data_IF_823528234274
#
_entry.id   IF_823528234274
#
_cell.length_a   1.000
_cell.length_b   1.000
_cell.length_c   1.000
_cell.angle_alpha   90.00
_cell.angle_beta   90.00
_cell.angle_gamma   90.00
#
_symmetry.space_group_name_H-M   'P 1'
#
loop_
_entity.id
_entity.type
_entity.pdbx_description
1 polymer ?
#
# COMPACT_ATOMS: atom_id res chain seq x y z
N UNK A 1 -2.43 -24.64 9.06
CA UNK A 1 -2.51 -26.24 8.26
C UNK A 1 -2.31 -25.70 6.87
N UNK A 2 -1.06 -26.41 6.58
CA UNK A 2 0.12 -25.89 5.43
C UNK A 2 -0.96 -26.22 4.26
N UNK A 3 -0.98 -25.36 3.26
CA UNK A 3 -1.24 -25.43 2.10
C UNK A 3 -0.57 -26.23 1.16
N UNK A 4 -0.92 -27.47 0.06
CA UNK A 4 0.12 -28.28 -0.30
C UNK A 4 0.65 -27.60 -1.44
N UNK A 5 0.42 -26.74 -2.07
CA UNK A 5 0.60 -26.66 -3.33
C UNK A 5 0.90 -25.32 -3.62
N UNK A 6 1.27 -24.90 -2.84
CA UNK A 6 1.99 -23.23 -3.27
C UNK A 6 3.30 -23.49 -3.98
N UNK A 7 3.84 -23.21 -5.44
CA UNK A 7 4.74 -22.82 -5.68
C UNK A 7 5.91 -22.81 -5.36
N UNK A 8 7.05 -23.56 -5.31
CA UNK A 8 8.26 -23.52 -4.62
C UNK A 8 8.75 -22.37 -4.96
N UNK A 9 8.97 -20.93 -4.65
CA UNK A 9 9.45 -20.16 -5.99
C UNK A 9 10.85 -20.35 -5.89
N UNK A 10 11.44 -21.36 -6.17
CA UNK A 10 12.84 -21.12 -5.75
C UNK A 10 13.55 -19.85 -6.56
N UNK A 11 14.35 -18.65 -5.66
CA UNK A 11 15.31 -17.72 -6.19
C UNK A 11 15.70 -17.65 -7.69
N UNK A 12 15.04 -17.24 -8.93
CA UNK A 12 15.56 -18.11 -9.98
C UNK A 12 14.63 -18.32 -11.11
N UNK A 13 13.47 -19.76 -10.56
CA UNK A 13 12.73 -20.20 -11.20
C UNK A 13 11.17 -19.58 -11.68
N UNK A 14 11.37 -19.25 -13.04
CA UNK A 14 10.32 -18.77 -13.56
C UNK A 14 9.05 -19.61 -13.42
N UNK A 15 7.86 -18.95 -12.76
CA UNK A 15 6.37 -20.01 -13.07
C UNK A 15 5.86 -20.21 -13.97
N UNK A 16 5.75 -21.55 -14.44
CA UNK A 16 5.35 -22.53 -15.29
C UNK A 16 3.63 -22.12 -15.55
N UNK A 17 3.19 -22.10 -16.35
CA UNK A 17 1.73 -21.82 -16.89
C UNK A 17 0.62 -23.27 -15.81
N UNK A 18 1.39 -24.02 -16.34
CA UNK A 18 1.25 -25.43 -15.57
C UNK A 18 1.10 -25.29 -14.05
N UNK A 19 1.90 -24.63 -12.98
CA UNK A 19 2.31 -24.45 -11.85
C UNK A 19 1.56 -23.48 -11.72
N UNK A 20 1.19 -22.29 -12.41
CA UNK A 20 -0.13 -21.54 -12.25
C UNK A 20 -1.69 -22.10 -11.66
N UNK A 21 -1.59 -22.79 -12.45
CA UNK A 21 -2.80 -23.87 -12.80
C UNK A 21 -3.17 -24.82 -11.28
N UNK A 22 -1.98 -25.51 -10.79
CA UNK A 22 -1.81 -26.40 -10.10
C UNK A 22 -1.67 -25.44 -8.29
N UNK A 23 -1.67 -24.07 -8.83
CA UNK A 23 -1.95 -23.49 -7.07
C UNK A 23 -3.12 -23.73 -6.31
N UNK A 24 -3.33 -23.90 -5.13
CA UNK A 24 -4.61 -24.01 -4.34
C UNK A 24 -4.58 -23.14 -3.53
N UNK A 25 -5.22 -21.81 -3.13
CA UNK A 25 -4.93 -21.43 -1.84
C UNK A 25 -5.99 -21.86 -0.62
N UNK A 26 -5.40 -21.56 0.80
CA UNK A 26 -6.04 -22.46 1.85
C UNK A 26 -7.51 -21.54 1.99
N UNK A 27 -8.63 -21.89 2.30
CA UNK A 27 -9.67 -20.59 2.90
C UNK A 27 -9.32 -20.23 4.09
N UNK A 28 -10.20 -19.06 3.66
CA UNK A 28 -9.87 -18.06 5.38
C UNK A 28 -10.13 -19.03 6.47
N UNK A 29 -9.54 -18.63 7.65
CA UNK A 29 -10.02 -19.24 8.71
C UNK A 29 -11.45 -18.73 9.23
N UNK A 30 -12.23 -19.49 10.03
CA UNK A 30 -13.49 -18.80 10.47
C UNK A 30 -13.76 -17.80 11.28
N UNK A 31 -14.32 -16.52 10.67
CA UNK A 31 -13.82 -15.04 11.28
C UNK A 31 -13.51 -14.55 10.71
N UNK A 32 -12.14 -14.59 9.69
CA UNK A 32 -12.00 -13.97 8.78
C UNK A 32 -12.02 -13.62 7.53
N UNK A 33 -12.12 -12.08 6.68
CA UNK A 33 -12.72 -11.77 5.42
C UNK A 33 -11.47 -12.70 4.68
N UNK A 34 -11.34 -13.43 3.64
CA UNK A 34 -10.62 -13.83 2.67
C UNK A 34 -11.20 -13.56 1.27
N UNK A 35 -10.29 -13.26 0.31
CA UNK A 35 -10.20 -12.87 -1.04
C UNK A 35 -11.42 -13.64 -1.64
N UNK A 36 -12.48 -12.60 -2.56
CA UNK A 36 -13.38 -13.36 -3.57
C UNK A 36 -12.70 -14.43 -4.44
N UNK A 37 -12.89 -15.77 -4.12
CA UNK A 37 -12.84 -17.07 -5.24
C UNK A 37 -12.79 -16.97 -6.60
N UNK A 38 -13.99 -15.91 -7.21
CA UNK A 38 -14.14 -15.97 -8.19
C UNK A 38 -13.51 -15.06 -8.87
N UNK A 39 -13.30 -13.47 -8.52
CA UNK A 39 -12.10 -12.69 -8.18
C UNK A 39 -10.36 -12.83 -8.66
N UNK A 40 -10.03 -13.80 -7.50
CA UNK A 40 -8.78 -14.73 -7.78
C UNK A 40 -8.80 -15.48 -8.97
N UNK A 41 -9.83 -16.81 -9.31
CA UNK A 41 -9.56 -17.31 -10.23
C UNK A 41 -9.70 -16.59 -11.73
N UNK A 42 -10.62 -15.52 -11.80
CA UNK A 42 -10.36 -14.59 -13.39
C UNK A 42 -9.19 -13.95 -13.40
N UNK A 43 -8.68 -13.33 -11.84
CA UNK A 43 -6.84 -13.12 -12.19
C UNK A 43 -6.36 -14.19 -12.56
N UNK A 44 -6.03 -15.19 -12.00
CA UNK A 44 -5.15 -16.05 -12.04
C UNK A 44 -5.04 -16.51 -13.55
N UNK A 45 -6.16 -16.61 -14.06
CA UNK A 45 -6.19 -16.63 -15.63
C UNK A 45 -5.96 -15.94 -16.90
N UNK A 46 -5.95 -14.37 -16.37
CA UNK A 46 -5.25 -13.66 -16.79
C UNK A 46 -3.60 -13.99 -16.69
N UNK A 47 -3.00 -13.89 -15.71
CA UNK A 47 -1.68 -14.41 -15.54
C UNK A 47 -1.23 -15.17 -16.26
N UNK A 48 -1.97 -16.46 -16.60
CA UNK A 48 -1.47 -17.33 -17.26
C UNK A 48 -0.93 -17.10 -18.24
N UNK A 49 -2.32 -16.50 -19.04
CA UNK A 49 -2.24 -16.13 -20.22
C UNK A 49 -1.06 -15.25 -20.83
N UNK A 50 -0.76 -13.86 -19.89
CA UNK A 50 0.56 -13.27 -19.58
C UNK A 50 1.95 -14.16 -19.74
N UNK A 51 1.62 -15.34 -18.94
CA UNK A 51 2.45 -16.12 -19.14
C UNK A 51 3.21 -16.97 -19.93
N UNK A 52 2.43 -17.62 -20.63
CA UNK A 52 2.06 -18.07 -22.08
C UNK A 52 2.35 -17.46 -23.13
N UNK A 53 2.17 -15.70 -23.16
CA UNK A 53 2.45 -14.88 -24.07
C UNK A 53 3.95 -14.67 -24.12
N UNK A 54 4.85 -14.23 -22.73
CA UNK A 54 5.62 -13.76 -22.48
C UNK A 54 6.92 -14.92 -23.08
N UNK A 55 6.72 -16.34 -22.53
CA UNK A 55 7.31 -17.46 -23.28
C UNK A 55 7.26 -17.99 -24.72
N UNK A 56 5.81 -17.55 -25.49
CA UNK A 56 5.46 -17.22 -26.93
C UNK A 56 7.04 -15.75 -27.15
N UNK A 57 6.91 -15.07 -26.74
CA UNK A 57 7.64 -13.98 -27.33
C UNK A 57 8.69 -14.39 -27.20
N UNK A 58 9.48 -14.88 -25.93
CA UNK A 58 10.88 -15.35 -25.61
C UNK A 58 10.77 -15.89 -26.89
N UNK A 59 10.55 -17.39 -26.84
CA UNK A 59 11.12 -18.21 -27.92
C UNK A 59 11.11 -17.49 -29.26
N UNK A 60 10.57 -16.77 -29.99
CA UNK A 60 10.20 -15.85 -30.99
C UNK A 60 11.76 -15.14 -30.99
N UNK A 61 11.57 -14.15 -29.90
CA UNK A 61 12.66 -13.98 -29.80
C UNK A 61 14.04 -14.02 -29.85
N UNK A 62 14.16 -15.52 -29.27
CA UNK A 62 15.54 -16.53 -29.12
C UNK A 62 15.89 -16.87 -30.61
N UNK A 63 14.71 -16.89 -31.30
CA UNK A 63 14.58 -17.70 -32.74
C UNK A 63 15.49 -16.53 -33.58
N UNK A 64 14.72 -15.10 -33.85
CA UNK A 64 14.98 -14.15 -34.38
C UNK A 64 17.16 -14.20 -33.71
N UNK A 65 17.24 -13.70 -32.57
CA UNK A 65 18.70 -13.84 -32.00
C UNK A 65 19.39 -14.51 -32.91
N UNK A 66 18.98 -15.88 -32.78
CA UNK A 66 19.40 -16.91 -33.80
C UNK A 66 19.63 -16.97 -35.20
N UNK A 67 18.92 -16.40 -35.64
CA UNK A 67 18.84 -15.42 -37.42
C UNK A 67 19.81 -14.82 -37.28
N UNK A 68 19.79 -13.46 -36.46
CA UNK A 68 20.86 -12.60 -36.64
C UNK A 68 21.87 -13.00 -36.55
N UNK A 69 21.97 -13.69 -35.74
CA UNK A 69 23.52 -13.96 -35.22
C UNK A 69 24.15 -14.78 -36.60
N UNK A 70 23.09 -15.91 -37.48
CA UNK A 70 24.14 -17.02 -37.97
C UNK A 70 24.41 -15.78 -39.50
N UNK A 71 23.18 -14.81 -39.78
CA UNK A 71 23.49 -13.72 -40.87
C UNK A 71 24.69 -13.01 -40.46
N UNK A 72 25.07 -12.31 -39.33
CA UNK A 72 25.86 -11.63 -38.71
C UNK A 72 27.39 -12.71 -39.02
N UNK A 73 27.04 -14.02 -38.59
CA UNK A 73 28.19 -15.18 -38.80
C UNK A 73 28.73 -14.97 -40.45
N UNK A 74 27.92 -15.16 -41.09
CA UNK A 74 27.81 -15.07 -42.70
C UNK A 74 28.94 -14.07 -43.16
N UNK A 75 28.43 -12.89 -43.01
CA UNK A 75 29.02 -11.94 -42.86
C UNK A 75 30.47 -11.14 -42.77
N UNK A 76 30.68 -12.45 -41.31
CA UNK A 76 31.67 -11.86 -40.68
C UNK A 76 33.17 -12.96 -41.32
N UNK A 77 32.40 -14.13 -42.39
CA UNK A 77 33.72 -14.61 -43.16
C UNK A 77 33.60 -14.43 -43.96
N UNK A 78 33.61 -13.09 -44.51
CA UNK A 78 34.38 -12.27 -45.38
C UNK A 78 35.50 -11.87 -44.45
N UNK A 79 36.75 -11.96 -44.70
CA UNK A 79 37.83 -11.30 -43.80
C UNK A 79 38.17 -10.05 -43.86
N UNK A 80 37.23 -8.82 -42.92
CA UNK A 80 36.79 -7.62 -42.90
C UNK A 80 38.48 -7.45 -42.82
N UNK A 81 38.44 -6.33 -43.36
CA UNK A 81 39.80 -5.19 -43.31
C UNK A 81 39.48 -4.53 -41.88
N UNK A 82 40.96 -4.31 -40.97
CA UNK A 82 40.75 -3.80 -39.96
C UNK A 82 40.03 -2.41 -39.43
N UNK A 83 39.81 -1.83 -41.33
CA UNK A 83 39.45 -0.23 -41.19
C UNK A 83 37.97 -1.08 -41.27
N UNK A 84 37.00 -1.60 -41.83
CA UNK A 84 35.66 -1.98 -41.92
C UNK A 84 35.36 -2.44 -40.35
N UNK A 85 35.99 -3.14 -39.62
CA UNK A 85 36.05 -3.15 -37.80
C UNK A 85 35.38 -2.36 -37.17
N UNK A 86 36.55 -1.82 -37.10
CA UNK A 86 36.31 -0.27 -36.43
C UNK A 86 34.78 0.82 -36.75
N UNK A 87 34.97 0.43 -38.09
CA UNK A 87 33.93 1.10 -38.72
C UNK A 87 32.29 0.79 -38.37
N UNK A 88 32.22 -0.63 -38.15
CA UNK A 88 31.37 -1.46 -37.83
C UNK A 88 30.98 -1.33 -36.18
N UNK A 89 32.28 -1.21 -35.24
CA UNK A 89 32.53 -1.16 -33.79
C UNK A 89 32.00 0.73 -33.93
N UNK A 90 32.07 1.47 -34.06
CA UNK A 90 31.94 3.02 -33.80
C UNK A 90 30.48 2.62 -34.55
N UNK A 91 29.68 2.45 -35.48
CA UNK A 91 28.18 2.36 -35.47
C UNK A 91 27.27 1.70 -34.04
N UNK A 92 28.01 0.40 -33.80
CA UNK A 92 27.49 -0.60 -32.80
C UNK A 92 27.77 0.56 -31.78
N UNK A 93 28.15 1.22 -31.34
CA UNK A 93 28.63 1.90 -29.91
C UNK A 93 27.63 2.97 -30.16
N UNK A 94 27.29 3.95 -31.33
CA UNK A 94 26.48 4.77 -31.79
C UNK A 94 24.91 4.37 -31.31
N UNK A 95 24.77 3.22 -32.08
CA UNK A 95 23.22 2.46 -31.58
C UNK A 95 22.93 2.31 -30.49
N UNK A 96 24.20 2.02 -29.85
CA UNK A 96 24.10 1.60 -28.23
C UNK A 96 23.92 2.79 -27.33
N UNK A 97 24.72 3.42 -28.18
CA UNK A 97 24.19 4.82 -26.99
C UNK A 97 23.27 5.46 -27.17
N UNK A 98 22.69 5.91 -28.42
CA UNK A 98 21.23 6.27 -29.03
C UNK A 98 20.02 4.96 -28.08
N UNK A 99 20.24 4.12 -27.69
CA UNK A 99 19.53 3.33 -27.05
C UNK A 99 19.47 3.25 -25.52
N UNK A 100 20.80 3.83 -25.32
CA UNK A 100 20.92 4.28 -23.55
C UNK A 100 20.05 5.30 -23.92
N UNK A 101 20.23 6.19 -24.14
CA UNK A 101 19.82 7.69 -24.18
C UNK A 101 18.15 7.80 -24.33
N UNK A 102 17.90 6.78 -24.94
CA UNK A 102 16.31 6.49 -25.13
C UNK A 102 15.76 5.78 -23.93
N UNK A 103 16.24 4.45 -23.86
CA UNK A 103 15.76 3.65 -22.12
C UNK A 103 16.17 4.87 -20.71
N UNK A 104 16.94 5.58 -20.94
CA UNK A 104 17.32 6.54 -19.74
C UNK A 104 15.91 7.99 -19.65
N UNK A 105 15.35 8.51 -21.20
CA UNK A 105 14.32 9.34 -21.27
C UNK A 105 13.30 8.69 -21.09
N UNK A 106 12.69 7.14 -21.35
CA UNK A 106 11.84 6.60 -20.62
C UNK A 106 11.40 5.93 -19.45
N UNK A 107 13.06 5.80 -18.86
CA UNK A 107 12.80 5.73 -17.52
C UNK A 107 12.17 7.10 -16.25
N UNK A 108 12.94 8.01 -16.91
CA UNK A 108 12.71 9.61 -16.77
C UNK A 108 11.48 9.93 -16.94
N UNK A 109 10.42 9.41 -17.57
CA UNK A 109 9.05 9.65 -17.98
C UNK A 109 8.77 9.13 -17.06
N UNK A 110 8.38 7.75 -17.36
CA UNK A 110 7.67 6.33 -15.91
C UNK A 110 7.76 6.95 -14.94
N UNK A 111 9.57 7.50 -14.35
CA UNK A 111 9.40 8.08 -12.48
C UNK A 111 8.70 9.25 -12.65
N UNK A 112 8.55 10.36 -13.41
CA UNK A 112 7.75 11.37 -13.25
C UNK A 112 6.40 10.98 -12.85
N UNK A 113 5.87 10.23 -13.93
CA UNK A 113 4.50 9.77 -14.01
C UNK A 113 4.11 9.15 -12.39
N UNK A 114 5.08 8.30 -11.66
CA UNK A 114 4.65 7.21 -11.05
C UNK A 114 5.32 8.35 -9.95
N UNK A 115 5.72 9.59 -10.02
CA UNK A 115 5.71 10.51 -8.45
C UNK A 115 4.50 11.28 -8.77
N UNK A 116 3.98 11.78 -9.93
CA UNK A 116 2.69 12.38 -9.98
C UNK A 116 1.84 11.51 -9.46
N UNK A 117 1.35 10.29 -10.12
CA UNK A 117 0.16 9.56 -9.58
C UNK A 117 0.44 9.23 -7.95
N UNK A 118 1.63 8.66 -7.26
CA UNK A 118 1.75 8.76 -5.52
C UNK A 118 1.44 10.25 -5.54
N UNK A 119 1.62 11.26 -6.00
CA UNK A 119 1.34 12.24 -5.19
C UNK A 119 -0.22 12.45 -5.19
N UNK A 120 -0.83 12.45 -6.36
CA UNK A 120 -2.37 12.89 -6.51
C UNK A 120 -2.83 11.93 -5.71
N UNK A 121 -2.35 10.61 -5.16
CA UNK A 121 -2.80 9.29 -4.03
C UNK A 121 -2.64 9.73 -2.86
N UNK A 122 -1.76 10.24 -2.42
CA UNK A 122 -1.54 10.72 -1.11
C UNK A 122 -2.11 11.78 -0.63
N UNK A 123 -2.51 13.06 -1.72
CA UNK A 123 -3.62 13.49 -1.75
C UNK A 123 -5.05 13.60 -1.50
N UNK A 124 -5.53 12.30 -2.14
CA UNK A 124 -6.83 12.00 -1.90
C UNK A 124 -6.83 11.12 -0.72
N UNK A 125 -5.73 10.30 -0.50
CA UNK A 125 -5.99 9.70 0.90
C UNK A 125 -5.91 10.83 2.34
N UNK A 126 -5.24 11.67 2.02
CA UNK A 126 -5.41 13.24 2.74
C UNK A 126 -6.80 13.53 3.02
N UNK A 127 -7.53 14.18 2.02
CA UNK A 127 -8.84 14.58 1.98
C UNK A 127 -9.46 13.64 2.76
N UNK A 128 -9.73 12.40 1.94
CA UNK A 128 -10.69 11.49 2.90
C UNK A 128 -10.28 11.25 4.07
N UNK A 129 -9.07 11.42 4.78
CA UNK A 129 -9.10 11.26 6.55
C UNK A 129 -9.35 12.43 6.71
N UNK A 130 -8.83 13.76 6.14
CA UNK A 130 -9.49 15.33 6.74
C UNK A 130 -10.98 14.96 6.97
N UNK A 131 -11.92 14.66 5.72
CA UNK A 131 -12.93 14.42 5.98
C UNK A 131 -13.82 13.74 6.80
N UNK A 132 -13.16 12.70 6.89
CA UNK A 132 -13.63 11.47 8.19
C UNK A 132 -13.46 12.26 9.63
N UNK A 133 -11.99 13.01 10.00
CA UNK A 133 -11.84 13.66 10.90
C UNK A 133 -12.81 14.52 11.43
N UNK A 134 -12.89 14.96 10.64
CA UNK A 134 -14.09 16.93 10.50
C UNK A 134 -15.58 15.84 10.83
N UNK A 135 -15.79 15.26 10.05
CA UNK A 135 -17.21 14.65 10.59
C UNK A 135 -17.37 14.08 11.91
N UNK A 136 -16.43 13.03 12.55
CA UNK A 136 -16.25 12.80 14.12
C UNK A 136 -16.15 13.72 14.93
N UNK A 137 -15.56 15.03 14.55
CA UNK A 137 -15.32 15.99 15.38
C UNK A 137 -16.63 16.69 15.56
N UNK A 138 -17.79 16.24 14.39
CA UNK A 138 -18.67 17.64 14.37
C UNK A 138 -19.60 16.57 14.84
N UNK A 139 -20.13 15.12 14.71
CA UNK A 139 -20.86 14.31 15.61
C UNK A 139 -20.00 14.10 17.13
N UNK A 140 -18.97 14.47 17.76
CA UNK A 140 -18.91 14.48 18.80
C UNK A 140 -19.28 16.28 19.56
N UNK A 141 -19.22 16.92 19.05
CA UNK A 141 -19.85 18.15 19.56
C UNK A 141 -21.19 18.21 19.36
N UNK A 142 -21.68 17.67 18.10
CA UNK A 142 -23.49 17.71 18.78
C UNK A 142 -24.38 16.60 19.40
N UNK A 143 -22.91 15.68 19.98
CA UNK A 143 -23.75 14.34 21.17
C UNK A 143 -23.31 15.96 22.57
N UNK A 144 -22.17 16.14 22.63
CA UNK A 144 -21.99 17.00 23.78
C UNK A 144 -22.99 18.04 23.78
N UNK A 145 -23.07 19.11 23.30
CA UNK A 145 -24.16 19.59 23.03
C UNK A 145 -25.88 19.06 23.40
N UNK A 146 -26.21 17.93 22.87
CA UNK A 146 -27.23 17.25 23.49
C UNK A 146 -27.22 16.93 24.55
N UNK A 147 -26.15 16.53 25.22
CA UNK A 147 -25.92 16.17 26.78
C UNK A 147 -25.52 16.91 27.49
N UNK A 148 -25.07 18.31 26.81
CA UNK A 148 -25.41 19.68 27.82
C UNK A 148 -26.85 19.99 27.91
N UNK A 149 -27.31 20.21 27.15
CA UNK A 149 -28.74 20.36 26.93
C UNK A 149 -29.73 20.02 27.71
N UNK A 150 -29.91 18.57 27.78
CA UNK A 150 -30.46 17.32 28.45
C UNK A 150 -30.05 17.78 29.90
N UNK A 151 -29.15 18.15 30.20
CA UNK A 151 -28.29 18.22 31.75
C UNK A 151 -29.20 19.58 32.06
N UNK A 152 -29.17 20.72 31.12
CA UNK A 152 -29.65 22.10 31.83
C UNK A 152 -31.41 21.96 31.55
N UNK A 153 -31.99 20.81 30.81
CA UNK A 153 -33.38 20.35 31.20
C UNK A 153 -33.46 19.72 32.51
N UNK A 154 -33.12 18.65 32.44
CA UNK A 154 -33.35 17.76 33.65
C UNK A 154 -32.82 19.37 35.61
N UNK A 155 -32.02 20.01 34.66
CA UNK A 155 -32.04 21.00 36.40
C UNK A 155 -32.52 22.16 36.10
N UNK A 156 -33.76 21.99 35.82
CA UNK A 156 -34.61 23.35 35.43
C UNK A 156 -36.19 22.97 35.95
N UNK A 157 -35.70 23.15 37.54
CA UNK A 157 -36.44 23.15 38.62
C UNK A 157 -37.98 23.57 38.21
N UNK A 158 -39.02 22.86 38.41
CA UNK A 158 -40.58 23.39 38.40
C UNK A 158 -40.60 23.81 39.73
N UNK A 159 -41.60 25.04 39.92
CA UNK A 159 -41.37 25.75 40.61
C UNK A 159 -42.76 25.59 41.58
N UNK A 160 -42.21 24.72 42.28
CA UNK A 160 -43.64 24.00 43.54
C UNK A 160 -42.69 23.31 44.31
N UNK A 161 -42.63 24.51 45.59
CA UNK A 161 -42.84 24.15 47.34
C UNK A 161 -41.46 22.89 47.49
N UNK A 162 -40.48 23.16 48.17
CA UNK A 162 -40.45 22.41 49.31
C UNK A 162 -39.35 21.41 49.15
N UNK A 163 -37.82 21.49 48.51
CA UNK A 163 -37.02 21.44 48.77
C UNK A 163 -35.85 21.88 49.33
N UNK A 164 -35.47 21.37 51.00
CA UNK A 164 -34.44 22.46 51.59
C UNK A 164 -32.91 22.85 50.71
N UNK A 165 -32.54 23.67 50.81
CA UNK A 165 -31.34 24.23 50.04
C UNK A 165 -30.32 23.53 50.15
N UNK A 166 -30.44 22.97 50.85
CA UNK A 166 -29.54 21.45 52.17
C UNK A 166 -29.09 20.81 50.99
N UNK A 167 -30.33 19.56 50.56
CA UNK A 167 -30.54 18.95 49.65
C UNK A 167 -30.12 19.16 47.99
N UNK A 168 -30.81 20.37 47.79
CA UNK A 168 -29.86 20.30 46.50
C UNK A 168 -28.63 21.09 46.48
N UNK A 169 -27.93 21.25 47.24
CA UNK A 169 -26.75 21.52 47.47
C UNK A 169 -25.92 20.12 47.22
N UNK A 170 -26.28 19.78 48.57
CA UNK A 170 -25.76 18.29 48.55
C UNK A 170 -25.61 17.23 47.00
N UNK A 171 -26.92 17.30 46.69
CA UNK A 171 -26.79 16.96 44.92
C UNK A 171 -25.93 16.99 44.42
N UNK A 172 -25.78 19.17 43.88
CA UNK A 172 -24.98 19.25 43.38
C UNK A 172 -23.44 19.19 43.40
N UNK A 173 -22.86 18.82 45.04
CA UNK A 173 -22.14 18.08 45.46
C UNK A 173 -21.55 17.48 44.92
N UNK A 174 -22.60 16.10 44.58
CA UNK A 174 -22.71 14.54 44.28
C UNK A 174 -21.93 14.68 42.92
N UNK A 175 -23.09 15.47 41.74
CA UNK A 175 -22.67 15.77 40.59
C UNK A 175 -21.23 15.92 40.59
N UNK A 176 -20.97 17.40 41.13
CA UNK A 176 -19.48 18.03 40.80
C UNK A 176 -18.29 16.95 41.08
N UNK A 177 -18.38 16.35 42.02
CA UNK A 177 -17.48 14.88 42.09
C UNK A 177 -17.56 13.96 41.10
N UNK A 178 -18.96 13.46 40.99
CA UNK A 178 -18.90 12.53 39.42
C UNK A 178 -18.37 13.26 38.06
N UNK A 179 -18.68 14.09 38.08
CA UNK A 179 -17.76 15.03 36.65
C UNK A 179 -16.56 15.19 36.73
N UNK A 180 -16.26 15.32 37.66
CA UNK A 180 -14.58 15.24 38.43
C UNK A 180 -14.01 14.21 37.88
N UNK A 181 -14.50 12.97 38.58
CA UNK A 181 -14.03 11.75 38.90
C UNK A 181 -13.90 11.23 37.07
N UNK A 182 -15.28 11.51 36.42
CA UNK A 182 -15.51 10.95 34.99
C UNK A 182 -14.49 11.51 34.10
N UNK A 183 -14.40 13.05 34.23
CA UNK A 183 -13.34 13.98 33.87
C UNK A 183 -11.70 12.94 33.53
N UNK A 184 -11.42 13.10 34.94
CA UNK A 184 -10.32 12.27 35.52
C UNK A 184 -10.00 10.78 34.74
N UNK A 185 -10.91 10.16 34.62
CA UNK A 185 -10.74 8.51 33.94
C UNK A 185 -11.04 9.11 32.41
N UNK A 186 -11.69 9.79 31.93
CA UNK A 186 -11.63 10.46 30.58
C UNK A 186 -10.08 10.81 29.86
N UNK A 187 -9.63 11.91 30.79
CA UNK A 187 -8.56 12.65 29.82
C UNK A 187 -7.24 11.19 30.16
N UNK A 188 -7.47 10.30 31.37
CA UNK A 188 -7.02 9.21 31.51
C UNK A 188 -6.68 8.07 30.23
N UNK A 189 -7.94 7.38 30.21
CA UNK A 189 -7.99 6.67 28.84
C UNK A 189 -7.95 7.50 27.50
N UNK A 190 -8.28 9.00 27.54
CA UNK A 190 -7.77 9.67 26.37
C UNK A 190 -6.08 9.51 25.89
N UNK A 191 -5.33 10.00 27.31
CA UNK A 191 -4.16 9.68 27.08
C UNK A 191 -3.54 8.09 26.35
N UNK A 192 -4.34 7.38 27.60
CA UNK A 192 -3.67 5.71 26.68
C UNK A 192 -3.94 5.57 25.55
N UNK A 193 -4.75 6.13 24.84
CA UNK A 193 -5.45 6.08 23.35
C UNK A 193 -4.11 6.23 22.69
N UNK A 194 -4.23 8.04 23.06
CA UNK A 194 -3.12 8.45 21.94
C UNK A 194 -2.01 8.32 22.15
N UNK A 195 -1.33 7.76 23.11
CA UNK A 195 -0.08 6.88 23.75
C UNK A 195 -0.20 5.78 22.59
N UNK A 196 -0.76 5.03 22.79
CA UNK A 196 -1.42 3.34 21.87
C UNK A 196 -1.00 3.94 20.60
N UNK A 197 -1.98 5.10 19.88
CA UNK A 197 -1.73 5.60 18.36
C UNK A 197 -0.45 5.76 18.03
N UNK A 198 0.43 6.80 19.10
CA UNK A 198 1.90 7.35 18.66
C UNK A 198 2.18 5.84 18.76
N UNK A 199 2.56 5.13 19.26
CA UNK A 199 3.68 3.92 19.31
C UNK A 199 3.29 2.21 18.30
N UNK A 200 1.80 2.81 17.92
CA UNK A 200 1.58 1.37 16.33
C UNK A 200 2.24 2.76 15.09
N UNK A 201 2.55 3.97 15.10
CA UNK A 201 2.98 4.85 14.17
C UNK A 201 4.21 4.38 14.26
N UNK A 202 5.19 4.98 15.33
CA UNK A 202 6.45 4.36 15.76
C UNK A 202 6.56 2.65 15.10
N UNK A 203 6.03 2.17 15.40
CA UNK A 203 5.95 0.54 14.78
C UNK A 203 5.92 0.77 13.27
N UNK A 204 5.11 1.22 12.90
CA UNK A 204 4.85 1.12 11.26
C UNK A 204 5.88 1.81 10.38
N UNK A 205 6.16 3.01 10.98
CA UNK A 205 7.79 3.75 10.38
C UNK A 205 9.02 3.21 10.72
N UNK A 206 9.02 2.60 12.21
CA UNK A 206 10.57 1.50 11.91
C UNK A 206 9.57 0.34 10.73
N UNK A 207 8.83 -0.47 10.90
CA UNK A 207 9.02 -1.49 10.23
C UNK A 207 8.86 -1.11 8.30
N UNK A 208 9.02 -0.16 8.14
CA UNK A 208 9.02 0.17 6.66
C UNK A 208 10.36 1.04 6.44
N UNK A 209 11.19 1.38 7.05
CA UNK A 209 12.45 1.47 7.13
C UNK A 209 13.11 0.32 7.53
N UNK A 210 13.03 -0.48 8.35
CA UNK A 210 13.63 -2.24 8.03
C UNK A 210 13.06 -2.84 6.30
N UNK A 211 11.55 -2.61 6.06
CA UNK A 211 11.55 -3.33 5.05
C UNK A 211 12.07 -2.58 3.63
N UNK A 212 12.86 -1.30 3.75
CA UNK A 212 13.51 -0.33 2.54
C UNK A 212 15.10 -1.02 2.79
N UNK A 213 15.49 -1.69 1.27
CA UNK A 213 16.71 -2.20 1.34
C UNK A 213 17.88 -1.27 1.30
N UNK A 214 18.84 -1.72 2.31
CA UNK A 214 20.15 -1.14 2.50
C UNK A 214 20.65 -1.21 1.14
N UNK A 215 21.42 -0.11 0.64
CA UNK A 215 21.89 -0.23 -1.01
C UNK A 215 22.66 -0.43 -0.66
N UNK A 216 23.12 -1.80 -1.85
CA UNK A 216 24.24 -2.22 -1.31
C UNK A 216 25.53 -1.20 -1.74
N UNK A 217 27.15 -1.70 -0.74
CA UNK A 217 27.98 -0.63 -0.73
C UNK A 217 28.84 -0.75 -2.12
N UNK A 218 28.43 0.27 -2.89
CA UNK A 218 29.06 0.99 -4.35
C UNK A 218 30.50 0.29 -3.95
N UNK A 219 31.74 -0.18 -5.09
CA UNK A 219 32.91 -0.70 -4.72
C UNK A 219 33.88 0.13 -3.98
#
# INVERSE_FOLDING_TARGET
MNSPNLPVVSEGARLTPGELRSVVFARAALGRRGYDEEQVRNFLAYVERQVVQIFTDQAALAEEVNRLRAQAAKGAQGVMAPEDAHFQAVRILSQAQQTADLYVADAERYTRELAHEARLQREAILSDARGRAEHMLEDAHRKAAAVADAAVREHTPSPTADAQPDDQRRAMEREIAYLRTYSDVYRTHLRSYLEALLRNVDEWENAERVSTPVPWPTP
#
